data_IF_714818739949
#
_entry.id   IF_714818739949
#
_cell.length_a   1.000
_cell.length_b   1.000
_cell.length_c   1.000
_cell.angle_alpha   90.00
_cell.angle_beta   90.00
_cell.angle_gamma   90.00
#
_symmetry.space_group_name_H-M   'P 1'
#
loop_
_entity.id
_entity.type
_entity.pdbx_description
1 polymer ?
#
# COMPACT_ATOMS: atom_id res chain seq x y z
N UNK A 1 2.92 -21.96 5.48
CA UNK A 1 1.30 -21.43 4.75
C UNK A 1 0.30 -21.72 5.26
N UNK A 2 -0.21 -22.83 5.77
CA UNK A 2 -1.45 -22.92 5.79
C UNK A 2 -2.32 -22.48 7.20
N UNK A 3 -1.36 -21.92 8.43
CA UNK A 3 -1.81 -21.38 9.17
C UNK A 3 -1.77 -19.53 8.95
N UNK A 4 -1.31 -18.94 8.36
CA UNK A 4 -1.50 -17.83 7.51
C UNK A 4 -2.94 -17.45 6.83
N UNK A 5 -2.91 -18.39 5.43
CA UNK A 5 -4.00 -19.16 4.79
C UNK A 5 -5.15 -18.58 5.48
N UNK A 6 -5.39 -19.32 6.71
CA UNK A 6 -6.82 -19.70 7.59
C UNK A 6 -6.83 -18.41 8.24
N UNK A 7 -5.73 -17.47 8.65
CA UNK A 7 -6.00 -16.18 8.84
C UNK A 7 -6.63 -15.13 8.26
N UNK A 8 -5.45 -14.88 7.53
CA UNK A 8 -5.88 -13.90 6.17
C UNK A 8 -7.40 -14.24 5.75
N UNK A 9 -7.98 -15.67 5.29
CA UNK A 9 -9.27 -16.12 5.57
C UNK A 9 -10.43 -15.42 6.37
N UNK A 10 -10.06 -15.78 7.70
CA UNK A 10 -10.76 -15.26 8.31
C UNK A 10 -11.09 -14.06 9.07
N UNK A 11 -10.00 -13.02 8.03
CA UNK A 11 -9.84 -11.33 8.35
C UNK A 11 -11.11 -10.89 6.90
N UNK A 12 -11.51 -11.79 6.44
CA UNK A 12 -13.19 -11.68 5.31
C UNK A 12 -14.17 -11.60 5.45
N UNK A 13 -14.74 -10.36 5.66
CA UNK A 13 -16.62 -10.47 5.60
C UNK A 13 -17.30 -10.98 4.69
N UNK A 14 -17.86 -12.52 4.50
CA UNK A 14 -18.10 -13.10 3.54
C UNK A 14 -19.24 -12.41 2.58
N UNK A 15 -20.30 -11.19 3.64
CA UNK A 15 -21.38 -10.64 2.74
C UNK A 15 -20.56 -9.32 1.69
N UNK A 16 -19.76 -8.68 2.11
CA UNK A 16 -19.33 -7.59 1.53
C UNK A 16 -18.81 -8.21 0.99
N UNK A 17 -17.52 -9.21 1.02
CA UNK A 17 -15.88 -9.18 0.57
C UNK A 17 -14.78 -7.98 1.17
N UNK A 18 -15.07 -7.36 1.71
CA UNK A 18 -14.74 -6.66 2.73
C UNK A 18 -13.19 -7.03 3.68
N UNK A 19 -11.72 -6.83 3.36
CA UNK A 19 -10.76 -7.11 4.42
C UNK A 19 -10.69 -6.88 5.37
N UNK A 20 -10.41 -7.10 6.89
CA UNK A 20 -10.01 -6.23 7.51
C UNK A 20 -8.78 -6.20 8.30
N UNK A 21 -7.78 -5.30 8.90
CA UNK A 21 -6.63 -5.29 8.49
C UNK A 21 -6.48 -6.21 9.68
N UNK A 22 -6.73 -6.15 11.26
CA UNK A 22 -6.84 -6.93 11.69
C UNK A 22 -8.33 -7.13 12.96
N UNK A 23 -9.22 -8.69 13.25
CA UNK A 23 -9.97 -8.54 14.04
C UNK A 23 -9.66 -8.02 15.40
N UNK A 24 -8.77 -6.85 15.49
CA UNK A 24 -8.88 -6.33 16.93
C UNK A 24 -8.61 -5.00 17.26
N UNK A 25 -9.36 -4.33 18.31
CA UNK A 25 -9.27 -3.25 18.51
C UNK A 25 -8.58 -2.57 20.04
N UNK A 26 -7.76 -1.72 19.80
CA UNK A 26 -7.04 -0.86 20.82
C UNK A 26 -6.02 -2.01 21.45
N UNK A 27 -5.31 -3.05 20.78
CA UNK A 27 -4.21 -3.38 21.42
C UNK A 27 -2.83 -2.54 20.89
N UNK A 28 -1.72 -2.24 22.24
CA UNK A 28 -0.80 -1.63 22.29
C UNK A 28 0.24 -2.08 21.43
N UNK A 29 0.56 -1.33 20.47
CA UNK A 29 2.04 -1.32 19.95
C UNK A 29 2.99 -1.61 20.73
N UNK A 30 2.95 -1.12 21.91
CA UNK A 30 4.24 -1.56 23.32
C UNK A 30 3.20 -1.56 24.10
N UNK A 31 3.24 -2.74 25.28
CA UNK A 31 2.43 -2.53 26.53
C UNK A 31 2.35 -0.88 27.27
N UNK A 32 2.02 -0.36 27.56
CA UNK A 32 1.65 0.99 27.89
C UNK A 32 1.49 2.19 27.48
N UNK A 33 1.99 1.87 26.02
CA UNK A 33 1.96 2.53 25.16
C UNK A 33 0.23 3.44 24.37
N UNK A 34 0.19 4.51 23.92
CA UNK A 34 -0.66 5.04 23.66
C UNK A 34 -1.43 5.15 22.07
N UNK A 35 -0.35 3.95 21.06
CA UNK A 35 -0.80 3.25 19.63
C UNK A 35 -1.41 2.13 19.64
N UNK A 36 -2.80 2.77 20.41
CA UNK A 36 -3.79 1.87 20.42
C UNK A 36 -4.97 2.02 19.77
N UNK A 37 -4.38 1.25 18.11
CA UNK A 37 -5.68 1.62 17.22
C UNK A 37 -7.04 0.49 17.12
N UNK A 38 -8.01 1.03 16.18
CA UNK A 38 -8.70 0.06 16.01
C UNK A 38 -8.62 -0.17 14.48
N UNK A 39 -8.22 -2.06 14.30
CA UNK A 39 -7.80 -2.27 13.00
C UNK A 39 -8.93 -2.87 12.53
N UNK A 40 -10.23 -3.27 12.65
CA UNK A 40 -11.58 -3.66 12.50
C UNK A 40 -12.08 -3.11 11.05
N UNK A 41 -11.36 -2.32 10.19
CA UNK A 41 -11.13 -1.77 9.12
C UNK A 41 -10.40 -2.49 7.57
N UNK A 42 -10.94 -2.22 6.76
CA UNK A 42 -10.62 -2.32 5.13
C UNK A 42 -9.56 -1.22 4.91
N UNK A 43 -8.64 -1.45 5.14
CA UNK A 43 -7.30 -1.07 4.68
C UNK A 43 -7.40 -1.40 2.82
N UNK A 44 -7.89 -0.37 2.19
CA UNK A 44 -7.19 -0.83 0.27
C UNK A 44 -5.34 -1.33 0.49
N UNK A 45 -4.69 -0.82 1.07
CA UNK A 45 -3.22 -1.35 1.06
C UNK A 45 -3.46 -2.69 1.22
N UNK A 46 -3.79 -3.07 2.89
CA UNK A 46 -3.62 -4.51 3.70
C UNK A 46 -4.59 -5.54 3.09
N UNK A 47 -5.40 -4.90 2.51
CA UNK A 47 -6.43 -5.56 1.30
C UNK A 47 -5.87 -6.11 0.17
N UNK A 48 -4.99 -5.46 -0.76
CA UNK A 48 -4.50 -5.43 -1.71
C UNK A 48 -2.89 -6.17 -0.93
N UNK A 49 -2.74 -6.42 -0.42
CA UNK A 49 -1.63 -7.61 0.52
C UNK A 49 -2.25 -8.70 0.60
N UNK A 50 -3.21 -8.83 1.21
CA UNK A 50 -4.22 -10.22 1.67
C UNK A 50 -4.33 -10.55 0.24
N UNK A 51 -5.06 -10.16 -0.69
CA UNK A 51 -5.70 -10.80 -1.70
C UNK A 51 -4.16 -11.22 -2.62
N UNK A 52 -3.03 -10.50 -3.11
CA UNK A 52 -2.09 -11.29 -3.74
C UNK A 52 -1.49 -12.66 -2.66
N UNK A 53 -1.36 -12.75 -1.36
CA UNK A 53 -1.24 -13.54 -0.69
C UNK A 53 -1.99 -14.95 -0.79
N UNK A 54 -3.59 -14.76 -1.04
CA UNK A 54 -4.28 -15.19 -1.28
C UNK A 54 -4.50 -16.05 -2.87
N UNK A 55 -4.42 -15.19 -3.49
CA UNK A 55 -3.95 -15.25 -5.18
C UNK A 55 -3.38 -16.80 -5.19
N UNK A 56 -2.12 -16.40 -4.56
CA UNK A 56 -1.23 -17.94 -4.84
C UNK A 56 -1.84 -18.93 -3.67
N UNK A 57 -2.45 -18.55 -2.98
CA UNK A 57 -3.63 -19.90 -2.94
C UNK A 57 -4.78 -20.51 -3.38
N UNK A 58 -5.40 -20.24 -4.71
CA UNK A 58 -6.25 -20.68 -5.50
C UNK A 58 -7.55 -19.99 -4.69
N UNK A 59 -7.41 -18.99 -3.96
CA UNK A 59 -9.19 -18.91 -3.39
C UNK A 59 -9.35 -17.45 -4.68
N UNK A 60 -10.30 -17.87 -5.67
CA UNK A 60 -10.69 -16.97 -6.67
C UNK A 60 -12.07 -16.22 -6.46
N UNK A 61 -13.09 -16.68 -6.26
CA UNK A 61 -14.27 -15.99 -5.27
C UNK A 61 -14.16 -14.67 -4.04
N UNK A 62 -13.06 -14.75 -3.19
CA UNK A 62 -12.78 -13.75 -2.28
C UNK A 62 -12.39 -12.74 -3.04
N UNK A 63 -11.45 -12.50 -4.70
CA UNK A 63 -11.08 -11.52 -4.74
C UNK A 63 -11.89 -10.96 -5.61
N UNK A 64 -12.86 -11.21 -6.65
CA UNK A 64 -14.14 -10.30 -7.36
C UNK A 64 -15.05 -9.97 -6.07
N UNK A 65 -15.15 -10.67 -5.08
CA UNK A 65 -15.90 -9.77 -3.97
C UNK A 65 -15.33 -8.07 -3.30
N UNK A 66 -13.95 -8.36 -3.02
CA UNK A 66 -13.25 -7.58 -2.78
C UNK A 66 -13.36 -6.26 -3.68
N UNK A 67 -13.31 -6.73 -5.21
CA UNK A 67 -12.96 -5.58 -5.93
C UNK A 67 -14.47 -5.15 -6.41
N UNK A 68 -15.89 -5.94 -6.03
CA UNK A 68 -16.84 -5.40 -5.96
C UNK A 68 -16.60 -4.43 -4.65
N UNK A 69 -16.15 -4.87 -3.48
CA UNK A 69 -16.73 -3.96 -2.68
C UNK A 69 -15.85 -2.88 -2.43
N UNK A 70 -14.96 -2.43 -2.95
CA UNK A 70 -14.13 -1.22 -3.23
C UNK A 70 -14.81 -0.16 -4.48
N UNK A 71 -15.34 -1.15 -5.24
CA UNK A 71 -15.87 -0.27 -6.51
C UNK A 71 -17.13 0.41 -5.95
N UNK A 72 -18.14 -0.32 -4.94
CA UNK A 72 -19.39 0.07 -4.50
C UNK A 72 -19.21 1.03 -3.30
N UNK A 73 -17.93 1.16 -2.67
CA UNK A 73 -17.51 2.02 -1.58
C UNK A 73 -17.18 3.06 -1.97
N UNK A 74 -16.28 3.11 -3.13
CA UNK A 74 -15.48 4.60 -3.55
C UNK A 74 -15.82 4.69 -4.79
N UNK A 75 -17.11 4.00 -5.11
CA UNK A 75 -17.77 4.45 -6.41
C UNK A 75 -18.59 6.33 -6.89
N UNK A 76 -18.63 6.80 -5.52
CA UNK A 76 -19.14 8.26 -5.50
C UNK A 76 -18.05 9.10 -5.02
N UNK A 77 -16.86 8.82 -4.77
CA UNK A 77 -15.71 9.05 -4.58
C UNK A 77 -14.80 9.87 -5.42
N UNK A 78 -14.22 9.06 -6.53
CA UNK A 78 -13.35 8.96 -7.65
C UNK A 78 -14.48 9.69 -8.78
N UNK A 79 -15.80 9.71 -8.80
CA UNK A 79 -16.43 10.32 -10.19
C UNK A 79 -16.75 11.90 -9.47
N UNK A 80 -16.42 11.80 -7.93
CA UNK A 80 -16.68 13.42 -8.05
C UNK A 80 -15.58 14.06 -7.30
N UNK A 81 -14.40 13.73 -8.13
CA UNK A 81 -13.24 14.01 -7.93
C UNK A 81 -12.30 14.21 -6.55
N UNK A 82 -12.92 13.58 -5.76
CA UNK A 82 -12.62 13.29 -4.62
C UNK A 82 -11.48 12.02 -4.39
N UNK A 83 -10.68 12.33 -3.74
CA UNK A 83 -9.14 11.24 -3.04
C UNK A 83 -10.22 10.13 -2.67
N UNK A 84 -9.31 9.13 -3.17
CA UNK A 84 -9.71 7.48 -2.76
C UNK A 84 -9.72 7.37 -1.01
N UNK A 85 -10.99 7.02 -0.03
CA UNK A 85 -10.47 7.20 0.90
C UNK A 85 -9.11 5.86 1.04
N UNK A 86 -8.66 5.55 2.44
CA UNK A 86 -7.98 4.55 2.51
C UNK A 86 -7.89 3.31 3.09
N UNK A 87 -9.07 3.49 3.67
CA UNK A 87 -9.80 2.11 4.65
C UNK A 87 -11.70 2.72 4.76
N UNK A 88 -12.23 1.64 4.47
CA UNK A 88 -13.70 1.27 4.69
C UNK A 88 -14.16 0.53 6.28
N UNK A 89 -15.61 1.14 6.62
CA UNK A 89 -16.28 -0.32 7.10
C UNK A 89 -16.38 -1.32 6.47
N UNK A 90 -17.01 -2.54 7.05
CA UNK A 90 -16.97 -3.36 6.70
C UNK A 90 -18.05 -3.43 5.88
N UNK A 91 -19.22 -2.69 5.83
CA UNK A 91 -20.24 -2.20 5.41
C UNK A 91 -20.16 -1.20 4.31
N UNK A 92 -18.99 -0.58 3.73
CA UNK A 92 -18.13 0.51 2.89
C UNK A 92 -18.63 1.92 3.80
N UNK A 93 -18.47 2.37 5.01
CA UNK A 93 -19.19 3.13 5.47
C UNK A 93 -17.33 4.04 6.04
N UNK A 94 -18.08 5.27 5.28
CA UNK A 94 -16.76 6.56 5.57
C UNK A 94 -16.66 7.20 6.54
N UNK A 95 -17.21 7.31 7.72
CA UNK A 95 -16.93 8.04 9.07
C UNK A 95 -16.95 7.13 9.71
N UNK A 96 -14.98 6.91 9.77
CA UNK A 96 -14.37 5.98 10.84
C UNK A 96 -14.09 6.89 12.30
N UNK A 97 -14.81 7.52 12.56
CA UNK A 97 -14.39 8.99 13.61
C UNK A 97 -14.12 8.31 15.11
N UNK A 98 -12.91 8.56 15.13
CA UNK A 98 -12.24 8.25 16.91
C UNK A 98 -13.18 8.32 18.12
N UNK A 99 -13.53 7.55 18.98
CA UNK A 99 -13.93 7.51 19.76
C UNK A 99 -13.66 6.63 21.35
N UNK A 100 -13.25 7.49 22.34
CA UNK A 100 -12.68 7.55 23.42
C UNK A 100 -13.33 6.41 24.26
N UNK A 101 -13.03 5.29 25.09
CA UNK A 101 -13.60 4.35 25.66
C UNK A 101 -12.86 4.85 27.10
N UNK A 102 -12.90 5.39 27.71
CA UNK A 102 -11.73 5.78 29.28
C UNK A 102 -12.62 5.08 30.49
N UNK A 103 -13.56 4.38 30.21
CA UNK A 103 -14.36 3.40 31.07
C UNK A 103 -13.99 1.93 31.33
N UNK A 104 -12.93 1.95 30.15
CA UNK A 104 -12.24 0.68 30.14
C UNK A 104 -10.80 0.27 30.15
N UNK A 105 -10.55 0.13 30.97
CA UNK A 105 -8.80 -0.10 31.68
C UNK A 105 -7.55 -0.58 30.20
N UNK A 106 -8.22 -1.29 29.31
CA UNK A 106 -7.67 -2.06 28.30
C UNK A 106 -6.35 -2.69 28.07
N UNK A 107 -5.97 -3.38 27.08
CA UNK A 107 -5.39 -4.58 27.08
C UNK A 107 -3.91 -4.47 28.00
N UNK A 108 -3.57 -5.36 29.34
CA UNK A 108 -2.48 -4.89 30.14
C UNK A 108 -1.99 -3.29 30.43
N UNK A 109 -3.40 -2.92 31.27
CA UNK A 109 -3.50 -1.52 31.67
C UNK A 109 -3.11 -0.42 30.52
N UNK A 110 -3.04 -0.77 29.04
CA UNK A 110 -2.49 0.43 28.44
C UNK A 110 -3.63 0.98 27.89
N UNK A 111 -3.82 2.27 27.70
CA UNK A 111 -4.68 3.36 27.41
C UNK A 111 -4.41 4.62 25.88
N UNK A 112 -4.84 4.81 25.74
CA UNK A 112 -6.22 5.21 25.96
C UNK A 112 -6.74 3.82 25.06
N UNK A 113 -8.06 3.20 25.57
CA UNK A 113 -8.89 2.41 24.44
C UNK A 113 -9.76 3.41 23.54
N UNK A 114 -9.92 3.20 22.53
CA UNK A 114 -10.51 3.75 21.41
C UNK A 114 -11.17 2.96 20.38
N UNK A 115 -12.33 3.22 19.24
CA UNK A 115 -12.90 2.58 18.81
C UNK A 115 -12.70 3.63 17.21
N UNK A 116 -12.75 2.91 16.03
CA UNK A 116 -12.84 4.19 15.15
C UNK A 116 -11.08 4.59 14.63
N UNK A 117 -10.67 5.26 14.13
CA UNK A 117 -9.49 5.21 13.14
C UNK A 117 -9.18 6.68 12.14
N UNK A 118 -8.87 7.38 12.89
CA UNK A 118 -8.42 8.84 12.03
C UNK A 118 -7.82 8.64 10.84
N UNK A 119 -7.00 8.08 10.72
CA UNK A 119 -6.43 7.84 9.00
C UNK A 119 -7.46 7.92 8.26
N UNK A 120 -8.48 7.57 8.25
CA UNK A 120 -9.77 7.73 7.33
C UNK A 120 -9.75 9.18 6.26
N UNK A 121 -9.26 10.32 7.38
CA UNK A 121 -9.49 11.61 6.62
C UNK A 121 -8.34 11.96 5.59
N UNK A 122 -6.48 11.26 6.15
CA UNK A 122 -5.70 11.14 5.56
C UNK A 122 -5.80 11.05 4.02
N UNK A 123 -4.74 11.73 3.39
CA UNK A 123 -4.51 11.41 1.79
C UNK A 123 -3.12 10.81 1.82
N UNK A 124 -3.51 9.18 1.05
CA UNK A 124 -2.48 8.84 1.02
C UNK A 124 -2.21 8.51 -0.79
N UNK A 125 -1.34 8.31 -1.58
CA UNK A 125 -1.08 8.81 -2.94
C UNK A 125 -0.62 7.20 -3.27
N UNK A 126 -0.29 6.08 -2.14
CA UNK A 126 0.32 4.73 -2.64
C UNK A 126 -1.06 3.91 -2.92
N UNK A 127 -2.05 4.38 -2.19
CA UNK A 127 -3.62 3.70 -2.31
C UNK A 127 -3.80 3.38 -3.66
N UNK A 128 -3.32 3.74 -4.94
CA UNK A 128 -3.77 3.88 -5.92
C UNK A 128 -2.80 2.82 -6.31
N UNK A 129 -1.60 2.91 -6.45
CA UNK A 129 -0.54 1.64 -6.59
C UNK A 129 -1.05 0.55 -5.83
N UNK A 130 -1.35 0.40 -4.61
CA UNK A 130 -1.58 -1.20 -4.15
C UNK A 130 -2.72 -1.66 -4.55
N UNK A 131 -4.37 -0.53 -5.44
CA UNK A 131 -5.20 -1.36 -5.51
C UNK A 131 -4.81 -1.78 -7.07
N UNK A 132 -3.80 -0.87 -7.99
CA UNK A 132 -4.00 -1.46 -9.90
C UNK A 132 -2.82 -2.82 -9.32
N UNK A 133 -2.01 -2.61 -8.49
CA UNK A 133 -0.96 -3.82 -8.36
C UNK A 133 -1.84 -5.20 -7.72
N UNK A 134 -2.56 -4.71 -7.38
CA UNK A 134 -3.56 -6.29 -6.93
C UNK A 134 -4.47 -6.62 -7.69
N UNK A 135 -4.99 -5.82 -8.82
CA UNK A 135 -6.09 -5.78 -9.49
C UNK A 135 -5.06 -6.50 -10.94
N UNK A 136 -3.71 -6.08 -11.36
CA UNK A 136 -3.05 -6.57 -11.92
C UNK A 136 -2.62 -8.25 -11.82
N UNK A 137 -2.40 -8.66 -10.43
CA UNK A 137 -1.51 -9.67 -9.99
C UNK A 137 -2.65 -11.15 -10.29
N UNK A 138 -4.35 -10.05 -9.91
CA UNK A 138 -5.28 -11.47 -9.33
C UNK A 138 -6.75 -11.27 -10.18
N UNK A 139 -6.21 -10.20 -10.89
CA UNK A 139 -7.59 -10.30 -12.18
C UNK A 139 -6.97 -11.52 -13.86
N UNK A 140 -7.64 -12.21 -14.05
CA UNK A 140 -7.37 -13.45 -15.26
C UNK A 140 -7.39 -12.31 -16.17
N UNK A 141 -6.17 -12.82 -17.00
CA UNK A 141 -5.79 -11.98 -18.48
C UNK A 141 -6.68 -11.81 -19.26
N UNK A 142 -7.47 -11.47 -19.75
CA UNK A 142 -8.40 -11.65 -20.93
C UNK A 142 -9.41 -11.67 -20.82
N UNK A 143 -10.03 -11.64 -19.43
CA UNK A 143 -11.76 -11.99 -18.72
C UNK A 143 -12.09 -10.15 -18.92
N UNK A 144 -13.50 -10.27 -19.20
CA UNK A 144 -14.07 -9.03 -19.15
C UNK A 144 -14.55 -8.76 -17.58
N UNK A 145 -13.44 -7.69 -17.57
CA UNK A 145 -14.31 -6.89 -16.08
C UNK A 145 -15.83 -6.31 -16.20
N UNK A 146 -16.15 -6.40 -14.74
CA UNK A 146 -17.97 -5.50 -14.68
C UNK A 146 -17.40 -3.91 -15.07
N UNK A 147 -18.94 -3.44 -15.95
CA UNK A 147 -18.53 -2.51 -16.56
C UNK A 147 -17.85 -1.04 -14.86
N UNK A 148 -18.93 -1.54 -14.10
CA UNK A 148 -17.89 -0.62 -12.35
C UNK A 148 -17.03 -0.40 -12.16
N UNK A 149 -16.15 -2.24 -11.86
CA UNK A 149 -15.03 -1.89 -11.44
C UNK A 149 -13.93 -1.85 -12.49
N UNK A 150 -14.44 -1.66 -14.06
CA UNK A 150 -13.31 -1.23 -15.19
C UNK A 150 -13.11 0.30 -14.73
N UNK A 151 -14.61 0.77 -15.11
CA UNK A 151 -14.24 2.35 -14.54
C UNK A 151 -13.60 2.90 -13.83
N UNK A 152 -14.17 2.34 -12.12
CA UNK A 152 -13.06 2.21 -11.11
C UNK A 152 -11.66 2.29 -11.30
N UNK A 153 -10.70 1.32 -11.37
CA UNK A 153 -9.94 0.97 -11.76
C UNK A 153 -9.16 1.80 -12.95
N UNK A 154 -9.47 2.63 -14.29
CA UNK A 154 -9.37 3.27 -15.13
C UNK A 154 -9.13 4.95 -13.88
N UNK A 155 -10.32 5.02 -13.37
CA UNK A 155 -10.80 6.19 -12.56
C UNK A 155 -9.20 6.24 -11.42
N UNK A 156 -9.15 5.45 -10.88
CA UNK A 156 -8.09 5.02 -9.93
C UNK A 156 -6.57 5.37 -10.90
N UNK A 157 -6.37 5.22 -11.63
CA UNK A 157 -5.08 5.33 -12.61
C UNK A 157 -4.89 6.74 -13.06
N UNK A 158 -6.15 7.15 -13.68
CA UNK A 158 -6.38 8.59 -13.71
C UNK A 158 -6.06 9.52 -13.32
N UNK A 159 -6.34 9.30 -11.53
CA UNK A 159 -6.35 9.86 -10.33
C UNK A 159 -4.56 9.79 -10.01
N UNK A 160 -3.99 8.98 -10.06
CA UNK A 160 -2.72 8.79 -10.14
C UNK A 160 -1.43 9.48 -10.80
N UNK A 161 -2.12 9.52 -11.68
CA UNK A 161 -1.14 10.41 -13.15
C UNK A 161 -1.51 11.57 -12.79
N UNK A 162 -2.56 12.20 -12.51
CA UNK A 162 -3.01 13.86 -12.59
C UNK A 162 -2.25 14.63 -10.95
N UNK A 163 -2.52 13.94 -10.01
CA UNK A 163 -2.24 13.78 -8.41
C UNK A 163 -0.58 13.93 -7.69
N UNK A 164 0.04 12.67 -8.39
CA UNK A 164 1.39 11.92 -7.92
C UNK A 164 2.04 13.43 -7.71
N UNK A 165 1.71 14.41 -8.04
CA UNK A 165 2.78 15.84 -7.77
C UNK A 165 2.25 16.29 -6.37
N UNK A 166 1.35 16.06 -5.93
CA UNK A 166 0.90 16.32 -4.49
C UNK A 166 1.62 15.96 -3.06
N UNK A 167 1.81 16.17 -2.26
CA UNK A 167 2.59 15.99 -0.70
C UNK A 167 0.90 15.23 -0.57
N UNK A 168 1.50 13.87 0.74
CA UNK A 168 0.74 13.08 1.00
C UNK A 168 0.97 12.55 2.75
N UNK A 169 0.69 11.65 3.07
CA UNK A 169 0.74 11.03 4.43
C UNK A 169 1.45 10.05 4.63
N UNK A 170 1.71 9.26 3.60
CA UNK A 170 2.98 7.80 3.39
C UNK A 170 2.19 6.76 4.07
N UNK A 171 2.95 5.76 3.81
CA UNK A 171 2.33 4.37 4.08
C UNK A 171 2.20 4.46 5.77
N UNK A 172 3.28 4.91 6.49
CA UNK A 172 3.17 5.04 7.95
C UNK A 172 2.11 5.61 8.46
N UNK A 173 1.42 7.07 7.87
CA UNK A 173 0.24 7.33 8.71
C UNK A 173 0.41 8.20 9.62
N UNK A 174 1.89 8.76 9.48
CA UNK A 174 2.16 9.28 10.70
C UNK A 174 1.34 10.67 10.84
N UNK A 175 1.12 11.24 12.00
CA UNK A 175 0.09 11.88 12.41
C UNK A 175 1.29 13.54 12.08
N UNK A 176 1.85 14.18 10.85
CA UNK A 176 2.47 15.05 10.32
C UNK A 176 2.15 15.71 9.77
N UNK A 177 2.83 16.72 8.81
CA UNK A 177 2.92 17.76 7.71
C UNK A 177 3.01 16.30 6.63
N UNK A 178 1.91 17.14 5.45
CA UNK A 178 2.39 15.96 4.23
C UNK A 178 3.90 16.65 3.44
N UNK A 179 3.91 14.84 3.01
CA UNK A 179 5.39 15.44 2.20
C UNK A 179 5.64 14.58 0.72
N UNK A 180 6.28 14.74 0.02
CA UNK A 180 6.15 14.04 -1.26
C UNK A 180 7.20 12.80 -0.59
N UNK A 181 6.37 11.90 -0.01
CA UNK A 181 6.96 10.33 0.13
C UNK A 181 7.68 9.69 -0.92
N UNK A 182 8.91 8.94 -1.22
CA UNK A 182 9.34 8.35 -2.45
C UNK A 182 7.76 6.97 -2.62
N UNK A 183 8.07 6.47 -1.09
CA UNK A 183 6.90 5.37 -1.82
C UNK A 183 5.78 5.75 -2.16
N UNK A 184 4.82 6.72 -2.04
CA UNK A 184 4.13 6.81 -2.71
C UNK A 184 3.56 7.15 -3.70
N UNK A 185 5.32 8.36 -4.24
CA UNK A 185 5.81 8.24 -5.74
C UNK A 185 5.47 7.22 -6.75
N UNK A 186 6.65 6.38 -6.20
CA UNK A 186 6.97 4.72 -6.55
C UNK A 186 5.26 4.20 -6.49
N UNK A 187 4.52 4.20 -5.67
CA UNK A 187 3.33 3.54 -6.18
C UNK A 187 1.79 4.20 -7.12
N UNK A 188 2.40 5.18 -7.50
CA UNK A 188 1.54 5.87 -8.34
C UNK A 188 2.46 5.55 -9.87
N UNK A 189 3.60 5.82 -9.51
CA UNK A 189 4.43 4.75 -10.90
C UNK A 189 3.63 3.19 -11.51
N UNK A 190 3.70 2.64 -10.11
CA UNK A 190 3.07 1.39 -10.32
C UNK A 190 2.00 0.97 -10.30
N UNK A 191 1.01 2.56 -9.93
CA UNK A 191 -0.50 2.13 -10.31
C UNK A 191 -0.84 2.60 -12.28
N UNK A 192 0.37 3.29 -12.96
CA UNK A 192 0.29 3.35 -14.52
C UNK A 192 0.75 2.25 -15.34
N UNK A 193 1.79 1.74 -14.48
CA UNK A 193 2.27 0.80 -15.21
C UNK A 193 1.44 -0.65 -14.84
N UNK A 194 0.92 -0.66 -13.97
CA UNK A 194 -0.05 -1.56 -14.16
C UNK A 194 -1.09 -1.35 -15.12
N UNK A 195 -2.19 -0.30 -14.65
CA UNK A 195 -3.04 0.15 -15.51
C UNK A 195 -2.60 0.15 -16.98
N UNK A 196 -1.40 0.40 -17.95
CA UNK A 196 -0.84 0.44 -19.34
C UNK A 196 -0.96 -0.98 -19.27
N UNK A 197 -0.37 -1.85 -18.32
CA UNK A 197 0.04 -3.34 -18.85
C UNK A 197 -1.48 -4.23 -19.05
N UNK A 198 -3.07 -3.44 -18.27
CA UNK A 198 -3.86 -4.13 -18.23
C UNK A 198 -5.11 -3.05 -19.12
N UNK A 199 -4.37 -2.54 -20.09
CA UNK A 199 -5.38 -1.10 -20.84
C UNK A 199 -6.34 -2.63 -21.94
N UNK A 200 -6.14 -3.03 -22.73
CA UNK A 200 -7.18 -3.49 -23.24
C UNK A 200 -8.49 -4.53 -22.23
N UNK A 201 -7.78 -5.27 -21.08
CA UNK A 201 -9.13 -5.53 -20.13
C UNK A 201 -9.68 -4.68 -19.68
N UNK A 202 -8.89 -3.51 -19.85
CA UNK A 202 -9.69 -2.01 -19.35
C UNK A 202 -10.58 -0.87 -20.25
N UNK A 203 -10.24 -1.54 -21.50
CA UNK A 203 -10.73 -0.76 -22.67
C UNK A 203 -10.66 0.24 -22.73
N UNK A 204 -9.24 0.40 -22.36
CA UNK A 204 -9.02 2.25 -21.73
C UNK A 204 -7.29 2.58 -22.74
N UNK A 205 -7.15 2.20 -23.98
CA UNK A 205 -6.32 2.04 -24.91
C UNK A 205 -5.70 3.14 -25.23
N UNK A 206 -7.15 4.50 -25.03
CA UNK A 206 -6.91 6.23 -25.64
C UNK A 206 -6.07 6.46 -24.37
N UNK A 207 -6.08 5.94 -23.40
CA UNK A 207 -5.52 6.28 -21.55
C UNK A 207 -3.92 6.00 -22.05
N UNK A 208 -3.51 5.21 -22.95
CA UNK A 208 -2.15 4.78 -22.70
C UNK A 208 -1.06 5.63 -22.86
N UNK A 209 -1.00 6.27 -23.82
CA UNK A 209 -0.21 7.64 -23.88
C UNK A 209 -0.03 8.29 -23.35
N UNK A 210 -1.12 8.96 -22.53
CA UNK A 210 -1.15 9.75 -20.95
C UNK A 210 -0.62 9.12 -19.86
N UNK A 211 -0.78 7.95 -19.58
CA UNK A 211 -0.62 7.09 -18.29
C UNK A 211 1.14 7.19 -18.73
N UNK A 212 1.30 6.61 -19.91
CA UNK A 212 2.95 6.67 -20.11
C UNK A 212 4.13 8.32 -19.86
N UNK A 213 3.19 8.75 -20.42
CA UNK A 213 4.04 10.40 -19.99
C UNK A 213 4.23 10.82 -18.66
N UNK A 214 2.91 10.42 -17.99
CA UNK A 214 2.95 10.86 -16.31
C UNK A 214 3.79 9.70 -15.18
N UNK A 215 3.96 8.31 -16.47
CA UNK A 215 4.82 7.45 -15.69
C UNK A 215 6.48 7.40 -15.72
N UNK A 216 6.80 8.40 -16.81
CA UNK A 216 8.04 8.76 -17.30
C UNK A 216 8.36 9.85 -16.41
N UNK A 217 7.10 10.63 -16.09
CA UNK A 217 7.68 12.13 -15.36
C UNK A 217 7.69 11.43 -14.00
N UNK A 218 6.99 10.85 -13.20
CA UNK A 218 7.24 9.94 -12.18
C UNK A 218 8.70 9.16 -11.91
N UNK A 219 8.78 8.74 -12.86
CA UNK A 219 10.30 7.91 -13.19
C UNK A 219 11.22 8.82 -12.83
N UNK A 220 11.28 10.31 -13.78
CA UNK A 220 12.61 10.91 -13.68
C UNK A 220 12.18 11.72 -12.01
N UNK A 221 11.21 12.08 -12.25
CA UNK A 221 11.08 12.46 -10.20
C UNK A 221 11.88 11.38 -8.93
N UNK A 222 11.29 10.48 -8.82
CA UNK A 222 11.93 9.62 -8.49
C UNK A 222 13.35 8.83 -8.35
N UNK A 223 13.94 9.34 -9.80
CA UNK A 223 15.42 8.81 -9.22
C UNK A 223 15.93 10.07 -9.48
N UNK A 224 15.52 11.17 -9.40
CA UNK A 224 16.49 12.53 -9.55
C UNK A 224 15.94 13.30 -8.03
N UNK A 225 15.20 12.95 -7.33
CA UNK A 225 14.74 13.13 -6.05
C UNK A 225 14.79 12.40 -5.14
N UNK A 226 14.24 11.53 -5.36
CA UNK A 226 14.42 10.41 -4.39
C UNK A 226 15.28 9.59 -4.32
N UNK A 227 16.73 10.12 -4.80
CA UNK A 227 18.18 9.59 -4.16
C UNK A 227 18.83 11.05 -3.34
N UNK A 228 19.02 10.25 -2.46
CA UNK A 228 20.18 11.20 -1.50
C UNK A 228 21.94 10.55 -1.72
N UNK A 229 22.40 11.63 -2.36
CA UNK A 229 23.75 11.64 -2.35
C UNK A 229 24.86 11.81 -1.21
N UNK A 230 23.73 11.83 -0.41
CA UNK A 230 24.75 12.14 1.09
C UNK A 230 24.00 11.21 1.98
N UNK A 231 23.38 10.55 1.58
CA UNK A 231 22.90 8.95 2.56
C UNK A 231 23.74 7.76 1.60
N UNK A 232 23.93 8.11 0.46
CA UNK A 232 24.06 7.08 -0.78
C UNK A 232 22.94 6.14 -0.93
N UNK A 233 21.69 6.68 -0.81
CA UNK A 233 20.80 6.01 -0.40
C UNK A 233 19.44 6.24 -0.87
N UNK A 234 18.83 5.83 -1.66
CA UNK A 234 16.83 6.22 -1.81
C UNK A 234 15.93 6.92 -0.19
N UNK A 235 16.20 7.87 -0.21
CA UNK A 235 15.39 8.53 0.85
C UNK A 235 13.90 8.13 1.27
N UNK A 236 13.25 8.87 2.38
CA UNK A 236 12.51 8.63 3.16
C UNK A 236 11.28 9.45 2.24
N UNK A 237 11.27 10.60 2.13
CA UNK A 237 10.98 11.64 1.03
C UNK A 237 11.67 12.35 -0.04
N UNK A 238 11.29 13.06 -1.38
CA UNK A 238 12.04 13.39 -1.78
C UNK A 238 12.73 14.65 -0.73
N UNK A 239 14.00 15.18 -0.89
CA UNK A 239 14.94 15.94 -0.29
C UNK A 239 14.71 15.61 1.50
N UNK A 240 14.83 14.50 2.04
CA UNK A 240 14.89 14.14 2.98
C UNK A 240 16.60 13.40 3.04
N UNK A 241 16.85 13.89 4.59
CA UNK A 241 18.03 12.96 4.87
C UNK A 241 17.62 11.68 5.57
N UNK A 242 16.56 11.45 6.00
CA UNK A 242 15.89 10.26 6.78
C UNK A 242 15.91 8.64 5.77
N UNK A 243 16.17 7.64 6.03
CA UNK A 243 15.70 6.08 5.74
C UNK A 243 14.59 5.87 5.42
N UNK A 244 13.97 5.09 5.11
CA UNK A 244 12.98 4.40 4.97
C UNK A 244 13.16 2.93 4.49
N UNK A 245 12.20 1.55 5.20
CA UNK A 245 11.90 0.70 5.03
C UNK A 245 11.00 0.50 3.55
N UNK A 246 10.38 1.43 3.46
CA UNK A 246 9.11 1.44 1.86
C UNK A 246 9.92 1.54 0.87
N UNK A 247 11.59 2.08 0.90
CA UNK A 247 12.16 1.99 -0.30
C UNK A 247 12.69 0.76 -0.78
N UNK A 248 12.48 -0.18 -0.49
CA UNK A 248 13.00 -1.83 -0.63
C UNK A 248 11.23 -2.06 -1.33
N UNK A 249 10.74 -1.37 -1.85
CA UNK A 249 9.85 -1.69 -2.85
C UNK A 249 10.05 -1.70 -3.74
N UNK A 250 11.12 -0.23 -4.38
CA UNK A 250 11.77 -0.06 -5.49
C UNK A 250 12.08 -1.51 -6.14
N UNK A 251 12.62 -1.81 -6.08
CA UNK A 251 12.89 -3.59 -6.56
C UNK A 251 11.92 -4.58 -7.08
N UNK A 252 11.25 -4.46 -5.64
CA UNK A 252 10.04 -5.50 -5.20
C UNK A 252 8.92 -5.49 -6.36
N UNK A 253 8.62 -3.87 -6.93
CA UNK A 253 7.35 -3.49 -7.62
C UNK A 253 7.87 -3.43 -8.92
N UNK A 254 9.45 -3.90 -9.63
CA UNK A 254 10.06 -3.48 -10.66
C UNK A 254 10.75 -2.04 -11.64
N UNK A 255 10.76 -1.15 -10.16
CA UNK A 255 10.64 -0.05 -11.10
C UNK A 255 12.62 -0.18 -11.36
N UNK A 256 13.14 -0.52 -10.51
CA UNK A 256 14.95 -0.25 -10.95
C UNK A 256 14.97 -2.33 -10.70
N UNK A 257 16.02 -2.35 -11.30
CA UNK A 257 16.32 -3.76 -11.23
C UNK A 257 17.38 -4.38 -9.77
N UNK A 258 17.06 -5.39 -9.25
CA UNK A 258 17.52 -5.64 -8.00
C UNK A 258 19.06 -4.93 -8.17
N UNK A 259 19.78 -5.34 -9.66
CA UNK A 259 20.96 -5.14 -8.81
C UNK A 259 21.87 -4.11 -9.52
N UNK A 260 20.58 -3.11 -9.50
CA UNK A 260 21.16 -1.63 -9.63
C UNK A 260 21.78 -1.29 -8.23
N UNK A 261 23.22 -0.13 -8.27
CA UNK A 261 24.02 -0.12 -7.27
C UNK A 261 23.38 0.49 -6.81
N UNK A 262 22.49 1.90 -6.60
CA UNK A 262 21.55 2.60 -6.02
C UNK A 262 20.58 1.70 -5.07
N UNK A 263 19.92 0.67 -5.49
CA UNK A 263 19.39 -0.48 -4.90
C UNK A 263 20.16 -1.11 -4.17
N UNK A 264 21.17 -1.46 -4.27
CA UNK A 264 21.93 -2.36 -3.31
C UNK A 264 22.59 -1.44 -2.34
N UNK A 265 23.17 -0.39 -2.61
CA UNK A 265 23.32 0.53 -1.82
C UNK A 265 22.48 0.55 -0.58
N UNK A 266 20.83 0.80 -1.06
CA UNK A 266 20.12 1.54 0.15
C UNK A 266 19.57 0.21 0.91
N UNK A 267 19.54 -0.87 0.39
CA UNK A 267 19.41 -2.44 0.99
C UNK A 267 20.77 -2.40 2.12
N UNK A 268 21.67 -1.77 1.96
CA UNK A 268 23.01 -2.25 2.83
C UNK A 268 22.73 -0.87 3.78
N UNK A 269 22.25 0.40 3.76
CA UNK A 269 22.16 1.20 4.40
C UNK A 269 21.12 1.02 5.51
N UNK A 270 19.85 0.22 5.18
CA UNK A 270 18.53 -0.12 5.80
C UNK A 270 18.99 -0.97 6.39
N UNK A 271 19.89 -2.27 6.12
CA UNK A 271 20.14 -3.17 7.03
C UNK A 271 20.72 -2.50 8.31
N UNK A 272 21.92 -1.79 7.78
CA UNK A 272 23.13 -1.35 8.82
C UNK A 272 22.52 -0.29 10.03
N UNK A 273 21.09 0.77 9.46
CA UNK A 273 20.95 1.15 10.51
C UNK A 273 19.47 1.21 10.96
N UNK A 274 18.42 0.59 10.50
CA UNK A 274 17.02 0.06 10.51
C UNK A 274 16.39 -1.02 10.84
N UNK A 275 17.93 -2.20 11.49
CA UNK A 275 17.79 -3.50 12.38
C UNK A 275 18.17 -3.65 13.19
N UNK A 276 17.42 -4.19 14.26
CA UNK A 276 17.97 -4.20 15.33
C UNK A 276 19.58 -5.75 15.18
N UNK A 277 20.19 -5.40 16.49
CA UNK A 277 20.77 -6.28 16.62
C UNK A 277 21.08 -8.06 16.66
N UNK A 278 20.01 -8.30 16.68
CA UNK A 278 19.26 -9.77 17.30
C UNK A 278 17.93 -9.93 16.35
N UNK A 279 17.87 -10.49 15.64
CA UNK A 279 17.09 -10.87 14.78
C UNK A 279 17.41 -12.31 15.15
N UNK A 280 16.18 -13.40 14.68
CA UNK A 280 16.16 -14.48 15.48
C UNK A 280 16.61 -15.11 13.45
N UNK A 281 17.25 -14.65 12.66
CA UNK A 281 17.45 -14.89 11.39
C UNK A 281 18.95 -14.07 11.34
N UNK A 282 20.33 -14.40 11.83
CA UNK A 282 21.26 -14.23 11.17
C UNK A 282 21.87 -15.20 10.01
N UNK A 283 21.31 -14.56 8.75
CA UNK A 283 22.73 -15.47 7.99
C UNK A 283 22.96 -14.02 6.86
N UNK A 284 24.32 -14.04 7.82
CA UNK A 284 25.35 -13.33 6.95
C UNK A 284 25.32 -13.10 5.74
N UNK A 285 25.81 -11.79 5.33
CA UNK A 285 25.90 -11.00 3.96
C UNK A 285 27.28 -11.23 3.77
N UNK A 286 27.93 -12.79 3.68
CA UNK A 286 29.71 -12.84 3.67
C UNK A 286 30.02 -11.94 1.68
N UNK A 287 30.89 -11.11 1.45
CA UNK A 287 31.39 -10.39 0.53
C UNK A 287 32.22 -11.93 0.48
N UNK A 288 32.12 -13.07 -0.71
CA UNK A 288 32.78 -13.62 -1.45
C UNK A 288 31.85 -13.92 -2.46
N UNK A 289 32.11 -13.57 -4.01
CA UNK A 289 31.37 -14.08 -5.23
C UNK A 289 30.30 -13.56 -5.61
N UNK A 290 29.99 -12.31 -5.83
CA UNK A 290 29.41 -11.75 -7.08
C UNK A 290 28.02 -12.11 -7.07
N UNK A 291 27.10 -12.91 -6.15
CA UNK A 291 25.66 -13.43 -6.09
C UNK A 291 25.37 -12.85 -5.06
N UNK A 292 23.85 -11.63 -5.11
CA UNK A 292 23.29 -11.86 -3.93
C UNK A 292 21.86 -12.23 -4.55
N UNK A 293 21.42 -13.43 -3.55
CA UNK A 293 19.89 -13.69 -3.60
C UNK A 293 19.54 -13.03 -2.16
N UNK A 294 18.05 -12.84 -2.64
CA UNK A 294 16.93 -12.49 -1.56
C UNK A 294 16.60 -13.49 -1.73
N UNK A 295 16.41 -14.12 -0.40
CA UNK A 295 14.97 -14.89 -0.18
C UNK A 295 13.39 -14.32 0.43
#
# INVERSE_FOLDING_TARGET
MAHSGRVLRGLTFAPTGAIVAAATTSLPERPGGTRNWDYRYTWVRDASFTLQALGTAACEKEKDKFFGFLARAAATQLHRGTDLQIMYGIGGEHDLSERLLPHLAGWRDSTPVRTGNDAWRQRQLDVYGELLDAAHETLPPGEHLDPPTRSFLVEAADTAARRWTEPDQGIWERRGPSRHFLHSKLMCWVALDRAIAMAPALQADERVPHWRHEQDNIRQAVEERGWNAGLGAFAQAFGSDELDASTLMLPIVGFLPPHDPRVLSTVLAIASHLTDRNPPCQTLVRREDNRVFCC
#
